data_IF_976597967477
#
_entry.id   IF_976597967477
#
_cell.length_a   1.000
_cell.length_b   1.000
_cell.length_c   1.000
_cell.angle_alpha   90.00
_cell.angle_beta   90.00
_cell.angle_gamma   90.00
#
_symmetry.space_group_name_H-M   'P 1'
#
loop_
_entity.id
_entity.type
_entity.pdbx_description
1 polymer ?
#
# COMPACT_ATOMS: atom_id res chain seq x y z
N UNK A 1 -7.01 -1.90 35.20
CA UNK A 1 -6.90 -0.32 34.48
C UNK A 1 -5.53 -0.63 33.48
N UNK A 2 -5.55 -0.79 32.67
CA UNK A 2 -3.96 -0.43 31.89
C UNK A 2 -3.79 0.83 32.59
N UNK A 3 -2.36 1.13 32.75
CA UNK A 3 -1.92 2.18 33.00
C UNK A 3 -1.32 3.11 32.20
N UNK A 4 -2.17 4.63 32.75
CA UNK A 4 -1.85 5.57 31.21
C UNK A 4 -0.94 6.45 30.89
N UNK A 5 0.25 5.66 31.49
CA UNK A 5 1.69 5.94 31.18
C UNK A 5 2.57 5.69 29.96
N UNK A 6 2.12 4.47 29.40
CA UNK A 6 2.78 4.25 28.15
C UNK A 6 1.64 5.00 26.54
N UNK A 7 2.55 5.76 25.45
CA UNK A 7 1.41 5.94 24.54
C UNK A 7 1.11 5.20 24.02
N UNK A 8 -0.19 5.50 23.34
CA UNK A 8 -0.71 3.77 22.22
C UNK A 8 0.39 3.90 21.17
N UNK A 9 -0.21 2.49 20.69
CA UNK A 9 0.74 2.27 19.52
C UNK A 9 -0.01 2.13 18.19
N UNK A 10 0.37 2.53 17.25
CA UNK A 10 -0.83 2.00 15.75
C UNK A 10 0.07 1.56 14.86
N UNK A 11 0.26 0.46 14.49
CA UNK A 11 1.15 -0.31 13.21
C UNK A 11 0.29 -0.69 12.29
N UNK A 12 0.73 0.23 11.14
CA UNK A 12 -0.14 0.16 9.99
C UNK A 12 0.69 -0.59 9.10
N UNK A 13 0.35 -1.72 9.07
CA UNK A 13 1.87 -3.37 8.77
C UNK A 13 1.38 -3.51 7.16
N UNK A 14 0.39 -3.17 6.38
CA UNK A 14 -0.01 -3.50 4.86
C UNK A 14 -1.55 -3.52 4.62
N UNK A 15 -1.79 -3.35 3.52
CA UNK A 15 -1.29 -4.46 2.50
C UNK A 15 -0.66 -3.53 1.47
N UNK A 16 0.21 -4.36 0.54
CA UNK A 16 1.01 -3.59 -0.44
C UNK A 16 -0.13 -3.07 -1.54
N UNK A 17 -0.11 -1.97 -2.18
CA UNK A 17 -1.05 -1.40 -3.24
C UNK A 17 -2.21 -1.01 -2.65
N UNK A 18 -2.60 -1.02 -1.23
CA UNK A 18 -3.69 -0.45 -0.69
C UNK A 18 -3.72 1.30 -0.04
N UNK A 19 -2.84 2.19 -0.76
CA UNK A 19 -2.99 3.36 -0.83
C UNK A 19 -2.07 4.27 0.37
N UNK A 20 -0.58 3.22 1.04
CA UNK A 20 0.20 3.25 2.24
C UNK A 20 0.74 4.67 1.86
N UNK A 21 0.91 4.92 0.63
CA UNK A 21 1.73 6.29 0.65
C UNK A 21 0.56 7.20 0.70
N UNK A 22 -0.21 7.12 0.70
CA UNK A 22 -1.28 8.47 0.95
C UNK A 22 -1.32 8.70 2.20
N UNK A 23 -1.16 7.60 2.82
CA UNK A 23 -1.18 7.99 4.20
C UNK A 23 0.43 8.19 4.86
N UNK A 24 0.92 7.56 4.17
CA UNK A 24 2.20 8.06 4.65
C UNK A 24 2.71 9.62 4.48
N UNK A 25 2.17 9.89 3.08
CA UNK A 25 3.02 11.46 2.62
C UNK A 25 1.56 12.51 3.24
N UNK A 26 0.99 12.30 4.15
CA UNK A 26 -0.52 12.91 4.68
C UNK A 26 0.38 12.81 6.10
N UNK A 27 0.95 11.70 6.74
CA UNK A 27 1.61 11.97 7.65
C UNK A 27 2.61 12.87 7.99
N UNK A 28 3.18 12.66 7.00
CA UNK A 28 5.02 13.58 6.86
C UNK A 28 4.34 15.05 6.26
N UNK A 29 3.42 15.48 5.66
CA UNK A 29 3.34 16.67 5.43
C UNK A 29 3.00 17.24 6.82
N UNK A 30 2.16 16.75 7.91
CA UNK A 30 1.83 17.23 8.94
C UNK A 30 2.11 16.89 10.31
N UNK A 31 3.73 16.29 10.31
CA UNK A 31 4.27 15.71 11.27
C UNK A 31 4.41 16.90 12.45
N UNK A 32 4.45 17.98 12.14
CA UNK A 32 4.85 19.48 13.06
C UNK A 32 3.49 19.27 14.05
N UNK A 33 2.21 19.38 12.81
CA UNK A 33 0.75 19.63 13.79
C UNK A 33 0.21 17.95 14.05
N UNK A 34 0.65 17.03 13.98
CA UNK A 34 0.58 15.90 14.68
C UNK A 34 1.28 15.82 16.06
N UNK A 35 2.33 16.00 16.03
CA UNK A 35 3.04 15.83 17.02
C UNK A 35 2.53 17.28 18.19
N UNK A 36 1.93 18.14 17.86
CA UNK A 36 1.53 19.03 19.00
C UNK A 36 0.08 18.72 19.34
N UNK A 37 -0.64 17.59 18.65
CA UNK A 37 -1.70 16.84 19.48
C UNK A 37 -1.54 15.53 20.10
N UNK A 38 0.33 15.52 20.20
CA UNK A 38 0.41 14.51 21.01
C UNK A 38 0.58 12.83 20.52
N UNK A 39 1.07 13.36 18.88
CA UNK A 39 0.74 12.07 17.99
C UNK A 39 2.33 12.07 17.46
N UNK A 40 2.95 10.96 17.87
CA UNK A 40 4.37 11.13 17.34
C UNK A 40 4.43 10.10 16.22
N UNK A 41 5.25 10.64 14.75
CA UNK A 41 5.37 9.52 13.81
C UNK A 41 7.01 9.54 14.12
N UNK A 42 7.33 8.48 13.96
CA UNK A 42 9.26 8.61 13.56
C UNK A 42 9.58 8.35 12.24
N UNK A 43 10.83 9.22 12.48
CA UNK A 43 11.07 8.76 10.89
C UNK A 43 11.80 7.37 11.04
N UNK A 44 12.39 6.98 9.36
CA UNK A 44 12.99 6.30 8.89
C UNK A 44 13.68 5.05 10.07
N UNK A 45 14.67 5.52 11.02
CA UNK A 45 14.95 4.45 11.59
C UNK A 45 14.69 4.16 12.60
N UNK A 46 13.07 4.37 13.12
CA UNK A 46 12.57 4.19 14.28
C UNK A 46 12.59 4.91 15.20
N UNK A 47 13.54 6.65 15.22
CA UNK A 47 13.34 7.54 16.07
C UNK A 47 12.57 8.78 15.78
N UNK A 48 12.39 9.74 16.51
CA UNK A 48 12.14 10.82 16.39
C UNK A 48 13.05 12.06 15.99
N UNK A 49 14.27 11.80 15.53
CA UNK A 49 14.70 13.51 15.30
C UNK A 49 15.61 13.16 14.03
N UNK A 50 15.23 11.66 13.19
CA UNK A 50 15.18 11.47 11.88
C UNK A 50 14.79 12.28 10.94
N UNK A 51 14.83 12.36 9.66
CA UNK A 51 13.41 13.04 8.74
C UNK A 51 12.15 11.84 8.80
N UNK A 52 11.03 13.06 8.88
CA UNK A 52 10.03 11.70 8.72
C UNK A 52 9.43 12.11 7.36
N UNK A 53 9.62 10.45 7.01
CA UNK A 53 9.23 10.28 5.28
C UNK A 53 7.75 9.63 5.27
N UNK A 54 7.24 9.26 6.59
CA UNK A 54 6.05 8.71 6.99
C UNK A 54 6.06 7.37 6.92
N UNK A 55 7.20 6.47 6.18
CA UNK A 55 7.44 5.18 6.24
C UNK A 55 8.35 4.86 6.76
N UNK A 56 8.16 3.85 7.37
CA UNK A 56 9.50 2.74 8.02
C UNK A 56 9.50 1.96 7.60
N UNK A 57 9.36 1.70 6.68
CA UNK A 57 10.03 0.27 5.40
C UNK A 57 11.08 -0.73 5.68
N UNK A 58 12.26 0.22 5.38
CA UNK A 58 13.66 0.04 4.70
C UNK A 58 14.02 -1.00 6.32
N UNK A 59 13.98 0.01 7.43
CA UNK A 59 14.58 -0.24 8.86
C UNK A 59 14.37 -1.97 9.29
N UNK A 60 12.89 -1.77 9.00
CA UNK A 60 12.46 -3.11 9.76
C UNK A 60 12.41 -4.26 8.43
N UNK A 61 11.80 -4.16 7.05
CA UNK A 61 12.43 -5.11 6.26
C UNK A 61 13.93 -5.45 6.03
N UNK A 62 15.17 -4.59 6.70
CA UNK A 62 16.29 -5.45 6.65
C UNK A 62 16.91 -6.22 7.56
N UNK A 63 16.27 -5.70 8.77
CA UNK A 63 16.36 -6.41 9.90
C UNK A 63 15.90 -7.67 9.92
N UNK A 64 14.35 -7.60 9.27
CA UNK A 64 13.83 -8.81 9.42
C UNK A 64 14.31 -9.63 8.14
N UNK A 65 14.74 -9.68 7.71
CA UNK A 65 15.45 -10.19 6.21
C UNK A 65 16.83 -10.84 6.39
N UNK A 66 17.37 -10.20 7.51
CA UNK A 66 18.43 -10.29 8.28
C UNK A 66 18.36 -11.40 9.65
N UNK A 67 17.17 -11.84 9.99
CA UNK A 67 17.31 -12.37 10.99
C UNK A 67 17.35 -11.73 12.41
N UNK A 68 17.43 -10.25 12.05
CA UNK A 68 18.40 -9.12 13.49
C UNK A 68 16.26 -8.84 13.81
N UNK A 69 15.64 -9.90 14.97
CA UNK A 69 15.11 -9.10 15.48
C UNK A 69 14.89 -8.58 17.06
N UNK A 70 15.95 -9.30 17.31
CA UNK A 70 16.41 -8.64 18.54
C UNK A 70 16.61 -7.00 18.57
N UNK A 71 17.04 -6.71 17.42
CA UNK A 71 17.25 -5.00 16.86
C UNK A 71 16.30 -4.52 17.13
N UNK A 72 15.28 -5.17 16.25
CA UNK A 72 13.92 -4.42 16.15
C UNK A 72 13.11 -4.25 17.56
N UNK A 73 12.97 -5.08 18.06
CA UNK A 73 12.21 -5.48 19.79
C UNK A 73 12.93 -4.08 20.18
N UNK A 74 14.44 -4.09 20.56
CA UNK A 74 15.18 -3.13 20.99
C UNK A 74 14.93 -1.47 20.83
N UNK A 75 15.05 -1.33 19.57
CA UNK A 75 14.72 -0.32 18.83
C UNK A 75 13.67 0.24 19.08
N UNK A 76 12.29 -0.77 19.07
CA UNK A 76 11.03 -0.07 19.37
C UNK A 76 10.79 0.42 20.65
N UNK A 77 11.42 -0.27 21.81
CA UNK A 77 11.58 0.18 23.20
C UNK A 77 12.05 0.80 23.63
N UNK A 78 13.25 1.61 22.64
CA UNK A 78 13.38 2.83 23.08
C UNK A 78 13.06 3.74 22.57
N UNK A 79 12.05 3.59 20.93
CA UNK A 79 11.13 4.88 20.33
C UNK A 79 9.81 4.90 21.49
N UNK A 80 9.41 4.08 22.67
CA UNK A 80 8.45 4.00 23.56
C UNK A 80 9.18 4.74 24.48
N UNK A 81 9.95 4.66 25.05
CA UNK A 81 10.83 5.55 25.85
C UNK A 81 11.27 6.74 25.53
N UNK A 82 11.39 7.38 23.95
CA UNK A 82 11.24 8.51 23.84
C UNK A 82 10.08 9.01 23.47
N UNK A 83 9.27 8.94 23.16
CA UNK A 83 7.72 8.71 23.02
C UNK A 83 7.26 9.37 24.28
N UNK A 84 7.46 8.62 25.32
CA UNK A 84 6.89 9.06 26.28
C UNK A 84 7.16 10.26 27.31
N UNK A 85 9.04 10.32 27.15
CA UNK A 85 9.69 11.64 27.49
C UNK A 85 9.06 12.84 26.99
N UNK A 86 8.63 12.54 25.53
CA UNK A 86 8.58 13.26 24.95
C UNK A 86 7.10 13.84 24.87
N UNK A 87 5.64 12.95 26.11
CA UNK A 87 5.00 13.41 25.68
C UNK A 87 4.09 13.19 25.09
N UNK A 88 4.20 12.13 24.48
CA UNK A 88 3.06 11.95 23.10
C UNK A 88 2.08 10.82 23.64
N UNK A 89 0.86 10.67 23.36
CA UNK A 89 -0.16 9.81 23.52
C UNK A 89 -0.33 9.03 22.90
N UNK A 90 0.13 9.29 21.43
CA UNK A 90 -0.15 8.17 20.90
C UNK A 90 1.12 7.88 19.62
N UNK A 91 1.71 6.99 18.97
CA UNK A 91 2.43 6.52 18.48
C UNK A 91 2.16 5.73 16.88
N UNK A 92 2.43 6.54 15.95
CA UNK A 92 2.07 5.73 14.81
C UNK A 92 3.11 5.11 13.67
N UNK A 93 3.37 3.92 13.47
CA UNK A 93 4.56 2.86 13.04
C UNK A 93 3.70 2.82 11.95
N UNK A 94 3.70 2.90 10.30
CA UNK A 94 3.48 2.44 9.19
C UNK A 94 4.25 2.03 8.34
N UNK A 95 4.41 1.04 7.90
CA UNK A 95 5.44 -0.60 7.46
C UNK A 95 4.73 -1.00 6.33
N UNK A 96 4.02 -1.20 5.49
CA UNK A 96 3.02 -1.86 4.61
C UNK A 96 3.42 -3.00 4.12
N UNK A 97 4.70 -3.45 3.83
CA UNK A 97 5.65 -4.18 4.04
C UNK A 97 5.71 -5.53 5.40
N UNK A 98 6.09 -5.16 6.34
CA UNK A 98 6.35 -6.47 7.21
C UNK A 98 4.94 -6.75 7.31
N UNK A 99 3.53 -7.11 7.06
CA UNK A 99 2.97 -7.83 6.66
C UNK A 99 3.37 -9.21 6.13
N UNK A 100 4.75 -9.17 5.25
CA UNK A 100 5.43 -10.14 4.77
C UNK A 100 6.22 -11.18 5.23
N UNK A 101 6.43 -10.09 6.70
CA UNK A 101 7.00 -10.99 7.95
C UNK A 101 6.75 -11.48 8.98
N UNK A 102 5.61 -12.55 8.84
CA UNK A 102 4.87 -12.80 10.23
C UNK A 102 5.77 -13.47 11.10
N UNK A 103 6.47 -13.62 11.65
CA UNK A 103 7.25 -13.81 12.37
C UNK A 103 8.37 -12.56 13.14
N UNK A 104 7.62 -11.00 12.61
CA UNK A 104 8.05 -10.09 13.07
C UNK A 104 6.61 -9.93 14.47
N UNK A 105 5.33 -10.77 13.99
CA UNK A 105 4.31 -10.45 14.59
C UNK A 105 4.37 -10.57 16.53
N UNK A 106 5.10 -11.86 16.72
CA UNK A 106 5.36 -12.66 17.73
C UNK A 106 6.54 -11.21 18.45
N UNK A 107 7.46 -10.93 17.64
CA UNK A 107 8.60 -9.96 18.34
C UNK A 107 8.13 -8.43 18.54
N UNK A 108 7.12 -8.24 17.86
CA UNK A 108 6.42 -6.79 17.93
C UNK A 108 5.35 -6.63 19.18
N UNK A 109 4.32 -7.90 19.27
CA UNK A 109 3.45 -8.31 20.26
C UNK A 109 4.32 -8.52 21.77
N UNK A 110 5.58 -8.80 21.83
CA UNK A 110 6.25 -9.09 23.04
C UNK A 110 7.03 -7.55 23.48
N UNK A 111 7.87 -6.59 22.42
CA UNK A 111 8.05 -5.26 22.50
C UNK A 111 7.15 -4.72 23.00
N UNK A 112 5.76 -4.79 22.83
CA UNK A 112 4.51 -4.20 22.96
C UNK A 112 3.36 -4.14 23.83
N UNK A 113 3.64 -5.59 24.61
CA UNK A 113 2.88 -6.02 25.19
C UNK A 113 2.63 -5.18 26.72
N UNK A 114 3.10 -4.43 26.99
CA UNK A 114 2.43 -3.16 28.28
C UNK A 114 1.91 -2.02 27.52
N UNK A 115 2.09 -1.85 25.98
CA UNK A 115 1.20 -0.72 25.77
C UNK A 115 -0.68 -0.77 25.13
N UNK A 116 -1.19 0.35 24.48
CA UNK A 116 -2.75 -0.70 23.75
C UNK A 116 -1.92 -0.30 22.26
N UNK A 117 -1.43 -1.20 22.04
CA UNK A 117 -0.71 -1.82 20.56
C UNK A 117 -1.72 -2.04 19.62
N UNK A 118 -2.27 -1.70 18.80
CA UNK A 118 -3.61 -1.85 17.87
C UNK A 118 -3.06 -2.12 16.04
N UNK A 119 -3.11 -2.63 15.55
CA UNK A 119 -2.41 -3.02 13.90
C UNK A 119 -3.69 -2.55 13.24
N UNK A 120 -3.49 -1.68 12.32
CA UNK A 120 -4.47 -1.61 10.44
C UNK A 120 -3.55 -2.54 9.86
N UNK A 121 -4.51 -3.09 8.85
CA UNK A 121 -4.36 -4.08 7.81
C UNK A 121 -5.17 -3.64 6.72
N UNK A 122 -4.75 -3.07 5.64
CA UNK A 122 -5.77 -3.14 4.49
C UNK A 122 -5.66 -4.09 3.26
N UNK A 123 -6.87 -4.02 3.05
CA UNK A 123 -6.50 -5.61 1.99
C UNK A 123 -7.29 -5.03 0.31
N UNK A 124 -6.70 -5.67 -0.61
CA UNK A 124 -7.14 -5.44 -1.45
C UNK A 124 -7.77 -6.07 -2.20
N UNK A 125 -8.70 -6.53 -3.79
CA UNK A 125 -9.36 -7.31 -4.36
C UNK A 125 -8.05 -7.85 -5.29
N UNK A 126 -8.03 -9.40 -5.22
CA UNK A 126 -6.51 -10.02 -5.67
C UNK A 126 -6.26 -9.67 -7.26
N UNK A 127 -7.24 -9.30 -7.87
CA UNK A 127 -7.18 -9.22 -9.70
C UNK A 127 -6.58 -7.97 -9.60
N UNK A 128 -6.98 -6.47 -8.78
CA UNK A 128 -7.06 -5.61 -8.77
C UNK A 128 -5.56 -5.61 -8.53
N UNK A 129 -5.14 -5.84 -7.35
CA UNK A 129 -3.72 -6.30 -6.77
C UNK A 129 -2.57 -6.77 -7.58
N UNK A 130 -3.04 -7.77 -8.05
CA UNK A 130 -2.04 -8.45 -9.41
C UNK A 130 -1.89 -7.21 -10.46
N UNK A 131 -2.70 -6.98 -11.15
CA UNK A 131 -2.51 -5.96 -12.19
C UNK A 131 -1.64 -4.89 -11.72
N UNK A 132 -1.99 -4.12 -10.41
CA UNK A 132 -1.31 -2.97 -9.65
C UNK A 132 -0.04 -3.44 -9.24
N UNK A 133 0.44 -4.63 -9.15
CA UNK A 133 1.58 -5.42 -9.23
C UNK A 133 2.54 -5.43 -10.35
N UNK A 134 1.71 -6.17 -11.05
CA UNK A 134 2.49 -5.92 -12.48
C UNK A 134 3.02 -4.77 -13.00
N UNK A 135 1.93 -3.83 -12.90
CA UNK A 135 2.37 -2.30 -13.50
C UNK A 135 3.91 -1.73 -12.64
N UNK A 136 3.96 -1.84 -11.04
CA UNK A 136 4.63 -1.07 -10.29
C UNK A 136 6.22 -2.14 -10.40
N UNK A 137 6.14 -3.60 -10.57
CA UNK A 137 7.11 -4.15 -9.94
C UNK A 137 7.57 -5.08 -11.00
N UNK A 138 6.87 -6.11 -11.57
CA UNK A 138 6.62 -7.46 -12.44
C UNK A 138 6.93 -7.33 -13.99
N UNK A 139 6.84 -6.18 -14.40
CA UNK A 139 6.39 -5.83 -15.32
C UNK A 139 7.86 -5.82 -16.27
N UNK A 140 9.21 -5.50 -15.31
CA UNK A 140 10.30 -5.65 -15.72
C UNK A 140 11.33 -6.75 -15.88
N UNK A 141 10.60 -7.68 -14.40
CA UNK A 141 10.83 -8.93 -14.11
C UNK A 141 10.32 -10.25 -15.10
N UNK A 142 9.17 -10.23 -15.83
CA UNK A 142 8.55 -10.70 -16.24
C UNK A 142 8.21 -11.01 -17.78
N UNK A 143 8.63 -11.72 -19.09
CA UNK A 143 8.08 -11.18 -20.27
C UNK A 143 7.42 -11.09 -21.08
N UNK A 144 6.02 -11.88 -19.99
CA UNK A 144 4.57 -12.13 -20.77
C UNK A 144 3.81 -12.26 -19.12
N UNK A 145 3.15 -11.31 -19.18
CA UNK A 145 1.50 -11.26 -17.80
C UNK A 145 1.31 -12.77 -17.57
N UNK A 146 1.03 -14.17 -18.31
CA UNK A 146 1.04 -15.36 -18.23
C UNK A 146 1.57 -15.77 -17.38
N UNK A 147 3.00 -15.92 -17.31
CA UNK A 147 3.97 -16.16 -16.84
C UNK A 147 4.28 -15.56 -15.07
N UNK A 148 3.57 -14.30 -15.12
CA UNK A 148 3.68 -13.61 -14.15
C UNK A 148 2.40 -13.74 -13.23
N UNK A 149 1.43 -14.49 -14.09
CA UNK A 149 0.11 -15.08 -13.23
C UNK A 149 0.51 -16.20 -12.68
N UNK A 150 0.99 -17.04 -13.46
CA UNK A 150 1.27 -18.58 -13.15
C UNK A 150 2.02 -18.27 -11.78
N UNK A 151 3.16 -17.27 -11.67
CA UNK A 151 4.14 -17.54 -10.40
C UNK A 151 3.75 -17.19 -9.09
N UNK A 152 2.55 -16.30 -9.33
CA UNK A 152 2.22 -15.08 -8.35
C UNK A 152 0.44 -15.44 -7.68
N UNK A 153 -0.34 -15.73 -8.81
CA UNK A 153 -2.03 -16.11 -8.26
C UNK A 153 -1.97 -17.52 -7.22
N UNK A 154 -2.18 -17.37 -6.00
CA UNK A 154 -2.26 -18.24 -5.11
C UNK A 154 -0.94 -18.06 -4.23
N UNK A 155 -0.04 -17.21 -4.46
CA UNK A 155 1.23 -17.08 -3.29
C UNK A 155 1.15 -15.52 -2.97
N UNK A 156 1.07 -14.76 -3.90
CA UNK A 156 1.00 -12.99 -3.43
C UNK A 156 -0.75 -12.87 -2.59
N UNK A 157 -0.85 -11.80 -2.19
CA UNK A 157 -2.14 -11.12 -1.44
C UNK A 157 -2.69 -12.28 -0.97
N UNK A 158 -2.20 -13.38 -0.32
CA UNK A 158 -3.30 -14.44 1.02
C UNK A 158 -3.30 -13.67 1.96
N UNK A 159 -4.26 -12.61 1.92
CA UNK A 159 -3.91 -11.94 2.98
C UNK A 159 -4.60 -12.90 4.67
N UNK A 160 -5.76 -13.41 4.43
CA UNK A 160 -5.69 -13.97 5.73
C UNK A 160 -4.01 -14.68 6.44
N UNK A 161 -3.52 -15.77 5.55
CA UNK A 161 -2.16 -16.40 5.91
C UNK A 161 -0.94 -14.82 6.40
N UNK A 162 -1.25 -14.02 6.01
CA UNK A 162 -0.43 -12.63 6.31
C UNK A 162 -1.19 -12.38 7.36
N UNK A 163 -2.31 -12.27 7.81
CA UNK A 163 -2.55 -10.89 8.65
C UNK A 163 -3.11 -12.66 10.23
N UNK A 164 -3.57 -13.32 9.97
CA UNK A 164 -3.44 -14.82 10.85
C UNK A 164 -2.49 -14.55 12.48
N UNK A 165 -1.06 -14.51 11.85
CA UNK A 165 0.01 -14.34 12.76
C UNK A 165 0.00 -12.94 13.84
N UNK A 166 -0.38 -12.16 13.20
CA UNK A 166 -0.74 -10.90 13.96
C UNK A 166 -1.76 -10.98 14.91
N UNK A 167 -2.69 -11.40 14.39
CA UNK A 167 -4.29 -11.39 15.14
C UNK A 167 -3.62 -12.81 16.32
N UNK A 168 -2.99 -13.48 15.79
CA UNK A 168 -2.51 -14.53 17.24
C UNK A 168 -1.80 -14.44 18.32
N UNK A 169 -0.64 -12.90 17.74
CA UNK A 169 0.13 -12.48 18.70
C UNK A 169 -0.53 -11.16 19.37
N UNK A 170 -1.11 -10.32 19.05
CA UNK A 170 -1.71 -9.31 19.64
C UNK A 170 -3.34 -9.85 19.84
N UNK A 171 -4.61 -10.69 19.59
CA UNK A 171 -5.36 -10.56 19.29
C UNK A 171 -6.27 -9.91 18.86
N UNK A 172 -7.42 -10.69 18.32
CA UNK A 172 -8.16 -10.77 17.49
C UNK A 172 -8.79 -8.73 17.73
N UNK A 173 -9.31 -8.26 18.71
CA UNK A 173 -9.50 -7.19 18.80
C UNK A 173 -8.70 -5.96 18.74
N UNK A 174 -7.61 -6.45 18.23
CA UNK A 174 -6.56 -5.17 18.45
C UNK A 174 -5.50 -5.09 16.85
N UNK A 175 -6.87 -5.82 16.30
CA UNK A 175 -6.38 -5.75 14.46
C UNK A 175 -7.68 -5.45 13.80
N UNK A 176 -7.21 -4.72 13.08
CA UNK A 176 -8.64 -3.72 12.52
C UNK A 176 -8.40 -3.91 10.56
N UNK A 177 -8.71 -4.87 10.31
CA UNK A 177 -9.06 -5.22 9.06
C UNK A 177 -9.83 -4.41 8.27
N UNK A 178 -9.51 -3.50 6.68
CA UNK A 178 -10.16 -3.03 5.66
C UNK A 178 -10.06 -3.53 4.71
N UNK A 179 -11.54 -3.52 3.75
CA UNK A 179 -11.28 -3.65 2.16
C UNK A 179 -10.78 -2.05 1.76
N UNK A 180 -10.01 -2.05 1.26
CA UNK A 180 -9.53 -0.67 0.18
C UNK A 180 -10.46 -0.69 -1.08
N UNK A 181 -11.82 -0.27 -0.50
CA UNK A 181 -12.70 -0.13 -1.44
C UNK A 181 -13.59 1.39 -1.01
N UNK A 182 -13.73 2.18 -2.29
CA UNK A 182 -13.78 3.27 -2.35
C UNK A 182 -15.24 3.82 -1.46
N UNK A 183 -16.15 2.45 -1.73
CA UNK A 183 -17.88 2.63 -1.05
C UNK A 183 -17.87 2.05 0.24
N UNK A 184 -16.58 1.24 1.11
CA UNK A 184 -16.74 1.24 1.77
C UNK A 184 -15.12 1.60 2.88
N UNK A 185 -14.72 2.80 2.11
CA UNK A 185 -13.42 3.62 3.29
C UNK A 185 -14.73 4.68 3.79
N UNK A 186 -14.33 5.19 4.61
CA UNK A 186 -14.57 6.62 5.42
C UNK A 186 -14.40 7.67 4.34
N UNK A 187 -15.71 8.91 4.15
CA UNK A 187 -15.42 9.73 3.03
C UNK A 187 -14.74 9.28 1.80
N UNK A 188 -15.03 8.14 1.49
CA UNK A 188 -13.74 7.43 0.09
C UNK A 188 -12.57 7.47 0.07
N UNK A 189 -12.00 7.80 0.98
CA UNK A 189 -10.75 8.36 1.04
C UNK A 189 -9.91 7.51 2.37
N UNK A 190 -8.57 6.75 2.09
CA UNK A 190 -8.22 5.76 2.77
C UNK A 190 -7.49 6.49 3.96
N UNK A 191 -6.98 7.88 3.67
CA UNK A 191 -6.44 9.01 5.13
C UNK A 191 -7.42 8.92 6.20
N UNK A 192 -8.69 9.19 5.78
CA UNK A 192 -9.82 9.45 6.44
C UNK A 192 -10.11 8.64 7.08
N UNK A 193 -10.16 7.12 6.39
CA UNK A 193 -10.36 5.66 7.16
C UNK A 193 -9.44 5.36 7.86
N UNK A 194 -8.03 5.74 7.90
CA UNK A 194 -7.08 5.19 8.44
C UNK A 194 -7.24 6.32 9.98
N UNK A 195 -6.94 7.16 9.73
CA UNK A 195 -7.48 7.87 11.26
C UNK A 195 -8.76 7.68 11.83
N UNK A 196 -9.61 7.38 11.38
CA UNK A 196 -11.02 6.84 11.87
C UNK A 196 -10.86 5.94 12.87
N UNK A 197 -10.25 4.39 11.77
CA UNK A 197 -9.75 3.24 12.61
C UNK A 197 -8.51 3.35 13.62
N UNK A 198 -7.48 4.33 13.25
CA UNK A 198 -6.71 4.27 14.53
C UNK A 198 -7.04 5.16 15.35
N UNK A 199 -8.15 5.36 15.66
CA UNK A 199 -8.84 6.63 16.76
C UNK A 199 -8.09 7.21 16.90
N UNK A 200 -7.86 8.38 15.49
CA UNK A 200 -6.98 9.52 15.50
C UNK A 200 -7.82 10.55 14.82
N UNK A 201 -7.63 11.74 15.13
CA UNK A 201 -7.96 12.54 14.43
C UNK A 201 -7.12 13.65 13.14
N UNK A 202 -7.93 13.18 12.58
CA UNK A 202 -6.88 14.35 10.92
C UNK A 202 -8.11 15.69 10.70
N UNK A 203 -9.23 16.35 11.38
CA UNK A 203 -9.71 17.63 11.58
C UNK A 203 -8.93 18.67 11.60
N UNK A 204 -9.18 19.63 10.58
CA UNK A 204 -7.87 20.85 10.84
C UNK A 204 -6.42 20.12 10.39
N UNK A 205 -5.82 19.19 9.94
CA UNK A 205 -4.84 19.11 8.96
C UNK A 205 -5.10 19.57 7.34
N UNK A 206 -3.92 19.60 7.31
CA UNK A 206 -3.34 20.21 5.63
C UNK A 206 -3.58 19.34 5.01
N UNK A 207 -5.03 18.95 3.63
CA UNK A 207 -5.15 18.10 3.00
C UNK A 207 -3.79 18.26 1.97
N UNK A 208 -3.63 16.77 1.42
CA UNK A 208 -2.34 16.57 0.68
C UNK A 208 -2.35 17.91 -0.14
N UNK A 209 -1.19 17.95 -0.60
CA UNK A 209 -0.78 18.86 -1.77
C UNK A 209 -1.18 18.70 -2.96
N UNK A 210 -1.03 17.43 -3.40
CA UNK A 210 -1.06 16.58 -4.71
C UNK A 210 -1.83 15.27 -4.16
N UNK A 211 -3.34 14.96 -4.78
CA UNK A 211 -3.49 14.05 -4.42
C UNK A 211 -2.61 12.94 -4.70
N UNK A 212 -2.58 11.62 -4.29
CA UNK A 212 -2.06 10.80 -4.37
C UNK A 212 -2.36 10.31 -6.37
N UNK A 213 -0.81 10.15 -6.59
CA UNK A 213 -1.09 10.20 -8.46
C UNK A 213 -1.91 9.03 -8.78
N UNK A 214 -2.47 9.17 -9.67
CA UNK A 214 -3.39 7.90 -10.23
C UNK A 214 -2.59 6.81 -10.99
N UNK A 215 -2.54 5.52 -10.72
CA UNK A 215 -1.37 4.94 -11.34
C UNK A 215 -1.00 4.96 -13.15
N UNK A 216 0.21 4.64 -13.38
CA UNK A 216 0.34 4.97 -15.22
C UNK A 216 -0.69 4.19 -15.92
N UNK A 217 -0.82 4.85 -16.95
CA UNK A 217 -1.68 4.34 -17.97
C UNK A 217 -1.29 3.27 -18.53
N UNK A 218 -1.96 2.35 -18.75
CA UNK A 218 -1.69 0.94 -19.22
C UNK A 218 -1.01 1.12 -20.60
N UNK A 219 -1.18 1.46 -21.77
CA UNK A 219 -0.39 2.24 -22.49
C UNK A 219 1.52 2.80 -22.34
N UNK A 220 1.21 3.52 -21.38
CA UNK A 220 2.64 3.47 -20.73
C UNK A 220 3.63 2.81 -19.92
N UNK A 221 2.67 1.98 -19.58
CA UNK A 221 3.12 0.29 -18.43
C UNK A 221 3.54 -0.70 -19.76
N UNK A 222 2.86 -0.56 -21.02
CA UNK A 222 3.35 -1.43 -22.35
C UNK A 222 4.33 -0.89 -22.91
N UNK A 223 4.34 -0.03 -22.54
CA UNK A 223 5.99 0.87 -23.48
C UNK A 223 6.96 0.65 -23.00
N UNK A 224 7.18 0.83 -21.17
CA UNK A 224 7.55 0.35 -20.25
C UNK A 224 8.23 -1.04 -20.85
N UNK A 225 7.20 -1.72 -20.42
CA UNK A 225 7.54 -3.44 -20.85
C UNK A 225 8.26 -4.03 -22.20
N UNK A 226 8.12 -3.27 -23.17
CA UNK A 226 8.68 -3.24 -24.42
C UNK A 226 10.05 -2.45 -24.50
N UNK A 227 10.27 -1.64 -23.56
CA UNK A 227 11.93 -1.41 -23.54
C UNK A 227 12.49 -1.81 -22.33
N UNK A 228 12.36 -2.84 -21.64
CA UNK A 228 12.42 -3.06 -19.83
C UNK A 228 14.07 -3.23 -19.96
N UNK A 229 14.58 -3.30 -21.45
CA UNK A 229 16.16 -3.45 -21.08
C UNK A 229 16.59 -2.01 -21.14
N UNK A 230 16.12 -0.99 -20.93
CA UNK A 230 17.03 0.26 -20.48
C UNK A 230 16.78 0.53 -19.13
N UNK A 231 16.46 0.10 -18.48
CA UNK A 231 16.11 0.20 -16.77
C UNK A 231 17.13 -0.53 -16.08
N UNK A 232 17.39 0.29 -15.07
CA UNK A 232 18.57 -0.56 -13.85
C UNK A 232 18.02 -1.35 -13.37
N UNK A 233 16.64 -1.54 -13.19
CA UNK A 233 16.15 -2.21 -12.32
C UNK A 233 14.93 -1.65 -11.84
N UNK A 234 14.05 -2.87 -11.23
CA UNK A 234 11.85 -2.91 -10.80
C UNK A 234 11.92 -1.40 -10.76
N UNK A 235 12.67 -0.56 -9.97
CA UNK A 235 12.33 0.25 -9.38
C UNK A 235 12.58 1.77 -9.83
N UNK A 236 13.42 1.38 -10.63
CA UNK A 236 13.82 2.56 -11.78
C UNK A 236 12.98 3.25 -12.70
N UNK A 237 11.99 4.66 -12.00
CA UNK A 237 10.95 5.18 -12.67
C UNK A 237 11.48 6.49 -13.47
N UNK A 238 12.76 6.53 -14.19
CA UNK A 238 12.93 7.75 -15.29
C UNK A 238 12.06 7.56 -16.27
N UNK A 239 12.14 6.50 -16.66
CA UNK A 239 10.68 6.61 -18.07
C UNK A 239 9.41 7.46 -17.60
N UNK A 240 8.95 6.88 -16.41
CA UNK A 240 7.96 7.37 -16.17
C UNK A 240 7.95 8.94 -15.70
N UNK A 241 8.98 9.50 -14.86
CA UNK A 241 9.05 10.41 -14.28
C UNK A 241 9.72 11.89 -15.66
N UNK A 242 9.99 11.57 -16.91
CA UNK A 242 9.90 11.52 -18.26
C UNK A 242 8.75 11.83 -18.70
N UNK A 243 8.19 10.84 -19.08
CA UNK A 243 6.94 11.03 -19.54
C UNK A 243 5.67 11.66 -18.98
N UNK A 244 5.64 11.35 -17.68
CA UNK A 244 4.87 12.58 -16.74
C UNK A 244 5.53 13.85 -17.00
N UNK A 245 6.54 13.91 -16.91
CA UNK A 245 6.84 15.72 -17.32
C UNK A 245 6.38 16.03 -18.85
N UNK A 246 6.56 15.33 -19.39
CA UNK A 246 6.69 15.68 -21.62
C UNK A 246 4.68 15.99 -21.18
N UNK A 247 4.07 14.84 -21.09
CA UNK A 247 2.15 14.82 -21.51
C UNK A 247 1.55 14.46 -20.25
N UNK A 248 2.15 14.79 -19.10
CA UNK A 248 1.24 15.52 -18.16
C UNK A 248 -0.15 14.25 -17.40
N UNK A 249 -0.91 14.51 -17.45
CA UNK A 249 -2.17 14.13 -16.90
C UNK A 249 -2.10 12.71 -17.96
N UNK A 250 -1.97 13.24 -19.30
CA UNK A 250 -2.10 11.56 -20.05
C UNK A 250 -1.50 10.83 -20.08
N UNK A 251 -0.12 10.95 -19.14
CA UNK A 251 0.64 9.69 -18.82
C UNK A 251 -0.05 8.83 -17.73
N UNK A 252 -1.15 9.38 -17.11
CA UNK A 252 -1.79 8.94 -15.83
C UNK A 252 -3.22 7.99 -16.69
N UNK A 253 -3.91 7.17 -15.88
CA UNK A 253 -4.90 6.32 -16.14
C UNK A 253 -5.98 6.90 -15.57
N UNK A 254 -6.68 6.88 -16.59
CA UNK A 254 -8.46 7.78 -16.57
C UNK A 254 -9.35 6.16 -15.67
N UNK A 255 -9.34 6.57 -14.51
CA UNK A 255 -10.14 5.43 -14.08
C UNK A 255 -9.63 4.01 -13.32
N UNK A 256 -10.59 3.36 -13.03
CA UNK A 256 -10.32 1.89 -12.27
C UNK A 256 -10.27 1.29 -13.78
N UNK A 257 -10.71 0.93 -14.17
CA UNK A 257 -10.98 -0.05 -15.32
C UNK A 257 -9.48 -0.38 -15.73
N UNK A 258 -9.35 -1.67 -16.31
CA UNK A 258 -8.39 -2.48 -16.84
C UNK A 258 -8.38 -3.21 -18.20
N UNK A 259 -7.37 -2.93 -18.88
CA UNK A 259 -6.99 -3.84 -20.16
C UNK A 259 -6.46 -4.52 -19.81
N UNK A 260 -5.91 -5.00 -18.75
CA UNK A 260 -4.71 -5.96 -18.70
C UNK A 260 -4.86 -7.39 -18.97
N UNK A 261 -6.15 -7.63 -18.27
CA UNK A 261 -6.40 -8.49 -18.04
C UNK A 261 -8.29 -8.56 -18.51
N UNK A 262 -8.40 -10.11 -19.13
CA UNK A 262 -9.77 -10.13 -19.27
C UNK A 262 -10.79 -10.58 -18.08
N UNK A 263 -12.24 -10.43 -18.09
CA UNK A 263 -13.09 -10.64 -16.96
C UNK A 263 -13.00 -12.15 -16.87
N UNK A 264 -12.64 -13.57 -17.52
CA UNK A 264 -12.60 -14.61 -17.30
C UNK A 264 -11.63 -14.81 -16.43
N UNK A 265 -9.92 -14.50 -17.03
CA UNK A 265 -8.86 -14.12 -16.05
C UNK A 265 -9.28 -13.76 -14.31
N UNK A 266 -9.67 -12.62 -14.79
CA UNK A 266 -9.92 -11.67 -13.46
C UNK A 266 -11.07 -12.83 -12.79
N UNK A 267 -12.16 -13.20 -13.10
CA UNK A 267 -13.18 -14.26 -11.97
C UNK A 267 -12.19 -15.61 -11.74
N UNK A 268 -11.37 -16.07 -12.71
CA UNK A 268 -10.25 -17.13 -12.34
C UNK A 268 -9.49 -16.88 -11.11
N UNK A 269 -9.10 -16.07 -10.87
CA UNK A 269 -8.11 -15.18 -10.34
C UNK A 269 -8.71 -15.46 -8.44
N UNK A 270 -9.90 -14.99 -8.64
CA UNK A 270 -11.15 -14.39 -7.36
C UNK A 270 -11.05 -15.60 -7.07
N UNK A 271 -11.60 -16.90 -7.61
CA UNK A 271 -12.03 -18.08 -7.38
C UNK A 271 -10.50 -19.14 -6.78
N UNK A 272 -9.45 -18.70 -6.80
CA UNK A 272 -8.33 -19.18 -6.28
C UNK A 272 -7.72 -18.52 -4.98
N UNK A 273 -9.28 -17.37 -4.32
CA UNK A 273 -9.03 -16.83 -3.33
C UNK A 273 -9.91 -17.21 -2.39
N UNK A 274 -10.98 -17.88 -2.96
CA UNK A 274 -12.00 -18.18 -1.88
C UNK A 274 -12.23 -18.23 -0.74
N UNK A 275 -11.37 -19.14 -0.53
CA UNK A 275 -10.99 -19.76 0.31
C UNK A 275 -10.53 -18.83 1.86
N UNK A 276 -8.94 -18.10 0.96
CA UNK A 276 -8.36 -17.25 1.89
C UNK A 276 -9.98 -15.88 2.43
N UNK A 277 -10.46 -15.92 1.24
CA UNK A 277 -11.20 -14.44 1.91
C UNK A 277 -12.48 -14.94 2.52
N UNK A 278 -12.84 -16.20 2.81
CA UNK A 278 -13.95 -16.47 3.45
C UNK A 278 -13.60 -16.33 4.74
N UNK A 279 -12.06 -17.07 4.84
CA UNK A 279 -11.62 -16.71 6.11
C UNK A 279 -11.37 -15.63 6.79
N UNK A 280 -10.83 -14.88 6.14
CA UNK A 280 -10.69 -13.04 6.06
C UNK A 280 -11.82 -12.34 7.04
N UNK A 281 -13.13 -12.69 6.30
CA UNK A 281 -14.20 -12.31 6.37
C UNK A 281 -14.30 -12.48 7.77
N UNK A 282 -14.96 -14.14 8.04
CA UNK A 282 -15.17 -14.91 9.43
C UNK A 282 -14.34 -14.21 10.28
N UNK A 283 -13.45 -14.27 10.41
CA UNK A 283 -12.19 -13.74 11.43
C UNK A 283 -12.41 -12.35 11.81
N UNK A 284 -12.31 -11.22 10.38
CA UNK A 284 -12.54 -9.95 10.89
C UNK A 284 -13.31 -9.22 10.33
N UNK A 285 -14.30 -9.66 9.49
CA UNK A 285 -15.12 -8.68 9.27
C UNK A 285 -16.51 -9.30 9.37
N UNK A 286 -17.07 -10.26 10.13
CA UNK A 286 -18.47 -10.87 10.58
C UNK A 286 -19.64 -10.02 10.74
N UNK A 287 -19.19 -8.53 10.54
CA UNK A 287 -20.43 -7.44 10.52
C UNK A 287 -20.49 -7.48 8.86
N UNK A 288 -19.93 -7.75 7.68
CA UNK A 288 -20.46 -7.68 6.42
C UNK A 288 -21.79 -9.06 6.14
N UNK A 289 -22.17 -9.65 7.06
CA UNK A 289 -23.02 -10.71 6.95
C UNK A 289 -22.88 -11.41 5.88
N UNK A 290 -24.08 -11.71 4.95
CA UNK A 290 -24.30 -12.34 3.48
C UNK A 290 -22.95 -11.54 2.63
N UNK A 291 -22.52 -10.28 2.85
CA UNK A 291 -21.73 -9.40 1.47
C UNK A 291 -20.73 -9.97 1.49
N UNK A 292 -19.96 -10.07 0.24
CA UNK A 292 -18.47 -10.77 -0.02
C UNK A 292 -17.97 -9.49 0.34
N UNK A 293 -16.65 -10.05 0.69
CA UNK A 293 -14.93 -9.17 1.28
C UNK A 293 -14.88 -8.33 0.20
N UNK A 294 -14.74 -8.89 -1.12
CA UNK A 294 -15.20 -7.65 -2.52
C UNK A 294 -16.29 -8.19 -3.34
N UNK A 295 -16.36 -7.36 -3.97
CA UNK A 295 -17.17 -7.51 -5.16
C UNK A 295 -16.36 -8.02 -6.39
N UNK A 296 -17.15 -9.12 -6.61
CA UNK A 296 -16.96 -10.14 -8.23
C UNK A 296 -16.38 -8.96 -9.11
N UNK A 297 -15.66 -9.38 -9.70
CA UNK A 297 -14.84 -8.42 -11.07
C UNK A 297 -16.51 -8.42 -11.69
N UNK A 298 -16.59 -7.42 -12.45
CA UNK A 298 -17.93 -7.20 -13.44
C UNK A 298 -16.98 -6.75 -15.17
N UNK A 299 -17.63 -6.35 -15.93
CA UNK A 299 -17.71 -6.04 -17.13
C UNK A 299 -16.99 -4.35 -16.99
N UNK A 300 -17.41 -3.81 -16.10
CA UNK A 300 -17.21 -2.08 -15.92
C UNK A 300 -15.75 -2.01 -14.92
N UNK A 301 -14.92 -3.30 -15.00
CA UNK A 301 -13.52 -3.45 -14.22
C UNK A 301 -12.90 -3.52 -15.56
N UNK A 302 -13.05 -3.80 -16.63
CA UNK A 302 -12.23 -4.16 -17.89
C UNK A 302 -12.77 -3.06 -18.94
N UNK A 303 -11.39 -2.99 -19.58
CA UNK A 303 -11.39 -2.22 -20.67
C UNK A 303 -11.18 -2.62 -22.10
N UNK A 304 -12.20 -3.40 -22.75
CA UNK A 304 -11.97 -4.44 -23.94
C UNK A 304 -11.42 -3.39 -24.74
N UNK A 305 -10.07 -3.95 -25.17
CA UNK A 305 -9.39 -3.52 -26.91
C UNK A 305 -8.97 -4.93 -26.73
N UNK A 306 -8.56 -4.56 -28.50
CA UNK A 306 -7.93 -5.73 -29.66
C UNK A 306 -6.17 -5.09 -29.82
N UNK A 307 -5.44 -6.24 -29.61
CA UNK A 307 -4.06 -5.59 -29.98
C UNK A 307 -3.99 -4.93 -30.59
N UNK A 308 -4.57 -4.54 -31.56
CA UNK A 308 -4.33 -2.81 -32.90
C UNK A 308 -4.55 -1.66 -31.78
N UNK A 309 -5.93 -1.83 -31.35
CA UNK A 309 -6.09 -0.76 -30.09
C UNK A 309 -5.09 -0.11 -29.43
N UNK A 310 -4.76 -1.44 -28.54
CA UNK A 310 -3.69 -1.47 -27.52
C UNK A 310 -2.62 -0.51 -28.47
N UNK A 311 -2.19 -1.09 -29.46
CA UNK A 311 -1.16 -0.98 -30.32
C UNK A 311 -1.36 1.30 -30.92
N UNK A 312 -2.41 1.32 -30.97
CA UNK A 312 -3.05 2.56 -31.40
C UNK A 312 -2.77 3.76 -30.20
N UNK A 313 -3.08 3.16 -29.14
CA UNK A 313 -2.70 4.17 -28.08
C UNK A 313 -1.18 4.44 -27.78
N UNK A 314 -0.42 3.51 -27.78
CA UNK A 314 1.20 3.52 -27.47
C UNK A 314 1.70 4.47 -28.59
N UNK A 315 1.37 4.30 -29.56
CA UNK A 315 2.03 5.01 -30.91
C UNK A 315 1.17 6.57 -30.67
N UNK A 316 -0.02 7.17 -30.14
CA UNK A 316 -0.64 8.01 -29.59
C UNK A 316 -0.16 8.96 -28.66
N UNK A 317 0.55 7.91 -27.74
CA UNK A 317 1.19 8.79 -26.18
C UNK A 317 2.37 9.05 -27.16
N UNK A 318 3.41 7.65 -27.47
CA UNK A 318 4.89 8.05 -27.87
C UNK A 318 4.93 9.68 -28.98
N UNK A 319 3.60 9.50 -29.76
CA UNK A 319 3.58 11.18 -30.82
C UNK A 319 3.25 12.45 -29.60
N UNK A 320 2.45 12.38 -29.38
CA UNK A 320 2.45 13.20 -27.98
C UNK A 320 3.54 13.55 -27.40
N UNK A 321 4.19 12.61 -26.50
CA UNK A 321 5.59 13.03 -25.99
C UNK A 321 6.83 13.54 -26.73
N UNK A 322 6.94 13.01 -28.13
CA UNK A 322 7.77 13.49 -29.43
C UNK A 322 7.62 15.25 -29.87
N UNK A 323 5.94 15.11 -29.85
CA UNK A 323 6.05 16.70 -30.10
C UNK A 323 6.43 17.62 -29.01
N UNK A 324 5.78 17.13 -27.89
CA UNK A 324 5.85 17.53 -26.62
C UNK A 324 7.80 18.39 -26.53
N UNK A 325 8.47 17.27 -26.79
CA UNK A 325 9.78 17.15 -26.55
C UNK A 325 10.42 17.89 -27.99
N UNK A 326 9.93 18.19 -29.06
CA UNK A 326 10.40 19.20 -29.88
C UNK A 326 9.65 20.62 -29.64
N UNK A 327 8.85 21.01 -29.29
CA UNK A 327 8.33 22.04 -28.52
C UNK A 327 9.18 22.90 -27.49
N UNK A 328 9.70 22.16 -26.83
CA UNK A 328 10.66 22.38 -25.72
C UNK A 328 12.45 22.76 -26.44
N UNK A 329 12.70 22.04 -27.30
CA UNK A 329 13.90 21.98 -27.83
C UNK A 329 13.94 22.96 -28.74
N UNK A 330 13.03 23.58 -29.72
CA UNK A 330 12.63 24.66 -30.42
C UNK A 330 11.90 26.23 -29.65
N UNK A 331 12.41 26.14 -28.69
CA UNK A 331 11.65 27.47 -27.79
C UNK A 331 13.49 27.78 -26.47
#
# INVERSE_FOLDING_TARGET
MPSLDKPRVILHIGGAKCGSSAIQAFMAQNVEALAARGIGVPGQALDFDSTVTGEQIWFLEDAASSGRHDVIADRVRHLLADAQDRGFSSVVISAENICNHPDLAAVLAEALKETDARVVFYVRRQDDFLISSWQQWNLKRFDKVEDFLAARVGGDACWFSMIAPWADAFGDDRVMVRPFLRDRLKDSDVVSDFFEVAGLSHEGLAPLAEKANPSFDEALARLAHRVRDVFDGPHDNRFYDVMVRLIGKDALKKGSASSLLPLETRLMIMTCYEDQNAALKARFLPDLGDRPLFPPPTAECIVEKTESEKVSDEIAMLTRAIYALAERAGG
#
